data_IF_918602509230
#
_entry.id   IF_918602509230
#
_cell.length_a   1.000
_cell.length_b   1.000
_cell.length_c   1.000
_cell.angle_alpha   90.00
_cell.angle_beta   90.00
_cell.angle_gamma   90.00
#
_symmetry.space_group_name_H-M   'P 1'
#
loop_
_entity.id
_entity.type
_entity.pdbx_description
1 polymer ?
#
# COMPACT_ATOMS: atom_id res chain seq x y z
N UNK A 1 3.32 6.98 -4.38
CA UNK A 1 2.58 5.87 -4.59
C UNK A 1 2.33 4.99 -3.09
N UNK A 2 1.00 5.40 -2.88
CA UNK A 2 0.80 4.50 -1.76
C UNK A 2 0.75 3.29 -1.36
N UNK A 3 1.42 3.07 -0.18
CA UNK A 3 1.57 0.77 0.02
C UNK A 3 0.64 1.01 1.42
N UNK A 4 1.32 -0.20 1.60
CA UNK A 4 0.31 -0.82 2.93
C UNK A 4 -0.16 0.22 3.73
N UNK A 5 1.42 1.01 4.52
CA UNK A 5 1.30 2.20 5.66
C UNK A 5 0.62 3.64 5.27
N UNK A 6 1.08 4.02 3.85
CA UNK A 6 0.17 4.99 3.72
C UNK A 6 -1.65 5.09 3.55
N UNK A 7 -2.45 3.65 2.94
CA UNK A 7 -3.44 3.67 3.20
C UNK A 7 -4.03 3.03 4.68
N UNK A 8 -3.23 2.49 5.23
CA UNK A 8 -3.91 2.25 6.92
C UNK A 8 -3.73 3.55 7.67
N UNK A 9 -2.48 4.66 7.27
CA UNK A 9 -3.03 5.73 8.04
C UNK A 9 -4.07 6.51 7.65
N UNK A 10 -4.77 6.79 6.41
CA UNK A 10 -5.82 7.31 5.88
C UNK A 10 -6.79 6.40 6.52
N UNK A 11 -6.71 5.18 6.45
CA UNK A 11 -7.93 4.44 6.92
C UNK A 11 -8.13 4.44 8.47
N UNK A 12 -7.25 5.06 9.57
CA UNK A 12 -7.02 4.80 10.45
C UNK A 12 -7.64 6.44 11.17
N UNK A 13 -6.93 7.74 10.13
CA UNK A 13 -8.02 8.54 10.22
C UNK A 13 -9.67 8.81 9.98
N UNK A 14 -9.64 7.68 8.99
CA UNK A 14 -11.09 7.99 8.27
C UNK A 14 -11.76 7.15 9.43
N UNK A 15 -11.61 6.19 10.32
CA UNK A 15 -12.20 5.38 11.19
C UNK A 15 -12.99 5.75 12.39
N UNK A 16 -12.64 6.80 12.80
CA UNK A 16 -12.82 7.73 14.50
C UNK A 16 -14.32 8.21 13.68
N UNK A 17 -14.77 8.81 11.99
CA UNK A 17 -15.43 9.80 12.12
C UNK A 17 -16.53 9.28 10.69
N UNK A 18 -15.66 8.05 9.93
CA UNK A 18 -16.53 7.97 8.80
C UNK A 18 -17.43 6.97 9.29
N UNK A 19 -17.52 5.84 9.97
CA UNK A 19 -18.91 5.65 10.32
C UNK A 19 -19.90 6.04 10.83
N UNK A 20 -21.43 5.80 11.15
CA UNK A 20 -22.75 6.69 10.81
C UNK A 20 -22.74 7.59 9.71
N UNK A 21 -21.95 8.13 8.91
CA UNK A 21 -22.07 9.26 8.13
C UNK A 21 -23.03 8.50 6.75
N UNK A 22 -23.95 8.84 6.36
CA UNK A 22 -25.25 8.92 4.88
C UNK A 22 -24.66 9.31 4.06
N UNK A 23 -23.78 9.17 2.67
CA UNK A 23 -23.94 9.26 1.31
C UNK A 23 -25.04 10.15 1.27
N UNK A 24 -25.71 12.00 0.94
CA UNK A 24 -26.33 12.47 0.51
C UNK A 24 -26.52 12.57 -0.73
N UNK A 25 -25.03 12.89 -1.19
CA UNK A 25 -24.84 13.53 -2.75
C UNK A 25 -23.73 12.40 -3.28
N UNK A 26 -23.45 11.98 -4.24
CA UNK A 26 -22.38 12.18 -5.02
C UNK A 26 -21.86 13.20 -6.01
N UNK A 27 -20.78 13.86 -6.39
CA UNK A 27 -20.46 14.55 -7.28
C UNK A 27 -19.04 13.42 -7.98
N UNK A 28 -19.40 12.95 -9.36
CA UNK A 28 -18.33 12.60 -9.64
C UNK A 28 -17.93 13.78 -10.63
N UNK A 29 -16.38 14.08 -11.06
CA UNK A 29 -15.87 15.09 -11.68
C UNK A 29 -14.87 14.16 -12.84
N UNK A 30 -14.59 12.95 -12.10
CA UNK A 30 -13.64 12.83 -13.33
C UNK A 30 -13.67 10.89 -12.93
N UNK A 31 -14.47 10.40 -14.43
CA UNK A 31 -15.40 9.08 -14.59
C UNK A 31 -14.24 8.15 -14.77
N UNK A 32 -13.05 8.13 -15.45
CA UNK A 32 -11.64 7.08 -15.27
C UNK A 32 -11.25 6.80 -14.42
N UNK A 33 -11.73 7.56 -13.00
CA UNK A 33 -11.09 6.51 -11.50
C UNK A 33 -12.29 5.42 -10.87
N UNK A 34 -13.70 5.54 -12.34
CA UNK A 34 -14.55 4.51 -11.43
C UNK A 34 -14.20 3.07 -12.85
N UNK A 35 -14.19 2.21 -12.09
CA UNK A 35 -14.32 0.40 -13.07
C UNK A 35 -15.70 0.05 -13.04
N UNK A 36 -16.64 0.81 -13.00
CA UNK A 36 -17.78 0.74 -13.27
C UNK A 36 -18.83 2.14 -13.83
N UNK A 37 -19.68 2.23 -14.79
CA UNK A 37 -20.09 3.20 -14.98
C UNK A 37 -20.90 3.94 -13.61
N UNK A 38 -21.14 5.53 -14.48
CA UNK A 38 -21.01 6.75 -13.27
C UNK A 38 -22.38 6.61 -12.60
N UNK A 39 -23.57 5.94 -13.23
CA UNK A 39 -25.20 6.34 -12.97
C UNK A 39 -24.89 5.31 -11.74
N UNK A 40 -24.22 3.58 -12.27
CA UNK A 40 -24.12 2.32 -11.57
C UNK A 40 -23.64 2.77 -10.12
N UNK A 41 -22.14 3.38 -10.20
CA UNK A 41 -21.34 3.93 -8.70
C UNK A 41 -22.22 4.76 -8.56
N UNK A 42 -23.28 5.32 -8.63
CA UNK A 42 -24.07 6.43 -7.44
C UNK A 42 -25.18 5.95 -7.67
N UNK A 43 -25.65 5.13 -8.10
CA UNK A 43 -27.34 4.47 -7.48
C UNK A 43 -26.56 3.39 -6.48
N UNK A 44 -25.92 2.98 -6.26
CA UNK A 44 -25.38 1.73 -5.20
C UNK A 44 -25.25 2.21 -4.08
N UNK A 45 -24.25 3.90 -3.97
CA UNK A 45 -23.42 4.50 -2.58
C UNK A 45 -24.39 5.50 -2.15
N UNK A 46 -25.93 6.41 -3.54
CA UNK A 46 -26.42 7.04 -2.56
C UNK A 46 -27.66 6.74 -1.92
N UNK A 47 -27.64 7.43 -0.34
CA UNK A 47 -28.42 7.17 0.84
C UNK A 47 -27.84 5.87 1.86
N UNK A 48 -26.36 5.57 1.41
CA UNK A 48 -26.05 4.50 1.82
C UNK A 48 -25.13 5.15 3.10
N UNK A 49 -25.17 4.42 4.58
CA UNK A 49 -24.25 4.68 5.32
C UNK A 49 -23.31 3.85 5.83
N UNK A 50 -22.55 4.32 5.87
CA UNK A 50 -20.79 4.11 6.41
C UNK A 50 -20.56 3.41 7.50
N UNK A 51 -20.90 1.77 7.93
CA UNK A 51 -20.89 0.80 8.97
C UNK A 51 -19.29 1.28 9.49
N UNK A 52 -18.53 0.49 8.78
CA UNK A 52 -17.25 0.66 8.96
C UNK A 52 -15.86 1.01 7.51
N UNK A 53 -14.84 0.98 8.29
CA UNK A 53 -13.94 1.45 7.02
C UNK A 53 -12.50 0.61 7.83
N UNK A 54 -11.59 -0.13 6.56
CA UNK A 54 -10.87 -0.84 6.76
C UNK A 54 -9.82 -0.85 5.61
N UNK A 55 -8.91 -1.59 5.66
CA UNK A 55 -7.73 -1.80 4.84
C UNK A 55 -7.64 -3.42 4.32
N UNK A 56 -7.23 -3.35 3.51
CA UNK A 56 -7.23 -4.97 2.49
C UNK A 56 -5.88 -5.01 1.50
N UNK A 57 -4.43 -5.11 1.97
CA UNK A 57 -3.29 -4.29 1.23
C UNK A 57 -3.44 -3.17 0.76
N UNK A 58 -3.27 -2.86 -0.18
CA UNK A 58 -3.33 -1.37 -0.79
C UNK A 58 -4.72 -0.42 -1.09
N UNK A 59 -5.63 -0.81 -0.20
CA UNK A 59 -7.21 -1.17 -1.09
C UNK A 59 -7.52 -0.74 0.67
N UNK A 60 -8.37 0.59 0.65
CA UNK A 60 -9.54 1.23 1.62
C UNK A 60 -10.72 0.26 1.27
N UNK A 61 -11.42 -0.48 2.58
CA UNK A 61 -12.41 -0.52 2.39
C UNK A 61 -13.76 -0.27 3.02
N UNK A 62 -14.24 0.34 2.50
CA UNK A 62 -15.46 0.46 3.67
C UNK A 62 -16.55 0.06 3.23
N UNK A 63 -17.01 -0.50 3.97
CA UNK A 63 -18.28 -1.25 4.20
C UNK A 63 -19.96 -0.06 4.53
N UNK A 64 -20.52 -0.35 4.32
CA UNK A 64 -22.05 0.39 3.80
C UNK A 64 -23.44 -0.13 4.49
N UNK A 65 -24.71 0.29 4.77
CA UNK A 65 -25.35 -0.43 4.63
C UNK A 65 -26.45 -0.75 3.64
N UNK A 66 -27.40 -2.31 3.68
CA UNK A 66 -27.30 -3.30 2.60
C UNK A 66 -26.20 -4.16 1.83
N UNK A 67 -25.59 -4.06 2.50
CA UNK A 67 -24.04 -5.28 2.01
C UNK A 67 -23.31 -4.34 0.91
N UNK A 68 -23.62 -3.45 0.71
CA UNK A 68 -22.85 -2.41 -0.36
C UNK A 68 -21.24 -2.52 0.36
N UNK A 69 -20.17 -2.61 -0.87
CA UNK A 69 -18.66 -2.32 0.12
C UNK A 69 -18.34 -1.22 -1.22
N UNK A 70 -17.41 -0.31 -1.03
CA UNK A 70 -17.05 0.64 -1.57
C UNK A 70 -15.17 0.34 -1.08
N UNK A 71 -14.91 0.21 -2.52
CA UNK A 71 -13.64 -0.09 -2.53
C UNK A 71 -12.63 1.05 -3.50
N UNK A 72 -11.52 1.37 -2.25
CA UNK A 72 -10.95 2.43 -2.99
C UNK A 72 -9.44 2.15 -3.25
N UNK A 73 -8.44 1.79 -4.59
CA UNK A 73 -7.37 1.95 -4.59
C UNK A 73 -6.91 3.62 -4.88
N UNK A 74 -5.66 3.91 -4.35
CA UNK A 74 -5.18 4.70 -4.34
C UNK A 74 -4.38 5.44 -5.70
N UNK A 75 -4.37 3.97 -6.09
CA UNK A 75 -2.72 4.19 -7.38
C UNK A 75 -1.40 4.48 -7.35
N UNK A 76 -0.97 5.75 -7.73
CA UNK A 76 0.20 6.42 -7.20
C UNK A 76 0.48 7.56 -6.47
N UNK A 77 -0.82 8.97 -6.90
CA UNK A 77 -1.20 10.08 -5.90
C UNK A 77 -2.76 9.86 -5.47
N UNK A 78 -3.25 9.24 -5.91
CA UNK A 78 -4.73 9.51 -5.00
C UNK A 78 -4.29 9.54 -3.12
N UNK A 79 -5.31 10.29 -3.00
CA UNK A 79 -6.35 10.27 -1.72
C UNK A 79 -7.37 10.24 -1.20
N UNK A 80 -7.72 9.95 0.03
CA UNK A 80 -9.10 10.28 0.41
C UNK A 80 -9.07 10.88 1.98
N UNK A 81 -9.44 12.20 1.60
CA UNK A 81 -9.57 13.37 2.56
C UNK A 81 -11.05 13.98 2.83
N UNK A 82 -10.83 14.14 3.96
CA UNK A 82 -12.08 15.51 4.45
C UNK A 82 -11.48 16.63 3.88
N UNK A 83 -12.95 16.92 3.18
CA UNK A 83 -12.52 18.41 2.84
C UNK A 83 -13.18 19.56 3.56
N UNK A 84 -11.95 19.83 4.43
CA UNK A 84 -12.19 20.70 5.47
C UNK A 84 -11.48 22.45 4.60
N UNK A 85 -11.87 23.64 5.21
CA UNK A 85 -10.76 25.08 5.26
C UNK A 85 -9.47 25.03 4.71
N UNK A 86 -9.33 23.89 5.63
CA UNK A 86 -7.11 23.90 5.78
C UNK A 86 -6.45 23.22 4.75
N UNK A 87 -7.71 22.23 4.59
CA UNK A 87 -6.94 20.77 3.63
C UNK A 87 -7.72 20.92 1.98
N UNK A 88 -6.85 21.90 1.05
CA UNK A 88 -7.03 22.33 -0.61
C UNK A 88 -7.35 20.82 -1.37
N UNK A 89 -8.10 20.49 -1.72
CA UNK A 89 -8.19 19.37 -2.81
C UNK A 89 -8.02 20.11 -3.98
N UNK A 90 -6.77 19.75 -4.85
CA UNK A 90 -6.48 20.36 -6.03
C UNK A 90 -6.87 19.84 -7.00
N UNK A 91 -6.98 18.33 -6.99
CA UNK A 91 -8.07 17.85 -8.17
C UNK A 91 -8.71 16.61 -7.90
N UNK A 92 -9.77 17.28 -7.54
CA UNK A 92 -10.72 16.59 -6.96
C UNK A 92 -11.79 15.52 -7.75
N UNK A 93 -11.66 14.17 -7.96
CA UNK A 93 -12.09 13.10 -8.65
C UNK A 93 -13.66 12.97 -8.29
N UNK A 94 -13.49 12.48 -6.75
CA UNK A 94 -15.02 12.47 -6.46
C UNK A 94 -15.11 13.03 -5.43
N UNK A 95 -16.58 13.33 -5.23
CA UNK A 95 -17.10 13.99 -3.72
C UNK A 95 -17.98 13.41 -3.34
N UNK A 96 -17.97 12.85 -2.06
CA UNK A 96 -19.10 12.66 -1.22
C UNK A 96 -19.94 13.30 0.09
N UNK A 97 -20.85 14.16 -0.49
CA UNK A 97 -21.42 14.63 0.09
C UNK A 97 -22.09 14.11 1.38
N UNK A 98 -22.00 13.85 2.95
CA UNK A 98 -22.98 13.45 3.28
C UNK A 98 -23.62 14.35 4.84
N UNK A 99 -24.15 13.70 5.62
CA UNK A 99 -25.22 14.16 6.06
C UNK A 99 -24.70 15.22 7.44
N UNK A 100 -23.41 14.50 7.52
CA UNK A 100 -22.85 16.05 8.39
C UNK A 100 -21.26 16.29 8.64
N UNK A 101 -20.79 17.26 8.35
CA UNK A 101 -19.31 17.74 8.86
C UNK A 101 -19.07 17.75 7.14
N UNK A 102 -18.00 17.44 7.00
CA UNK A 102 -16.90 18.22 5.43
C UNK A 102 -17.33 16.89 4.48
N UNK A 103 -17.09 17.02 3.29
CA UNK A 103 -17.18 16.13 2.33
C UNK A 103 -16.13 15.83 2.36
N UNK A 104 -16.19 14.10 2.00
CA UNK A 104 -15.03 13.17 1.77
C UNK A 104 -14.88 13.67 0.15
N UNK A 105 -13.39 13.71 0.02
CA UNK A 105 -12.79 13.39 -1.44
C UNK A 105 -11.72 12.98 -1.90
N UNK A 106 -11.86 12.02 -2.99
CA UNK A 106 -11.14 11.83 -3.51
C UNK A 106 -10.67 12.35 -4.44
N UNK A 107 -8.97 12.81 -3.81
CA UNK A 107 -8.36 14.08 -4.87
C UNK A 107 -7.33 12.55 -5.45
N UNK A 108 -7.13 13.27 -6.80
CA UNK A 108 -6.34 12.43 -7.26
C UNK A 108 -5.23 13.05 -9.00
N UNK A 109 -4.41 13.61 -8.71
CA UNK A 109 -3.47 14.15 -9.35
C UNK A 109 -3.47 13.11 -11.27
N UNK A 110 -3.08 12.06 -11.21
CA UNK A 110 -2.77 11.66 -12.19
C UNK A 110 -3.77 10.61 -12.25
N UNK A 111 -4.92 10.51 -11.44
CA UNK A 111 -6.24 9.66 -11.74
C UNK A 111 -6.07 8.10 -11.97
N UNK A 112 -4.83 7.91 -11.60
CA UNK A 112 -4.72 6.22 -11.69
C UNK A 112 -5.27 5.51 -10.69
N UNK A 113 -5.66 6.25 -9.10
CA UNK A 113 -6.50 5.37 -8.21
C UNK A 113 -7.69 4.77 -8.80
N UNK A 114 -8.34 3.72 -8.02
CA UNK A 114 -9.50 3.43 -8.72
C UNK A 114 -10.53 3.59 -7.70
N UNK A 115 -11.88 3.60 -7.90
CA UNK A 115 -13.16 3.36 -6.69
C UNK A 115 -13.72 2.37 -7.61
N UNK A 116 -14.70 1.78 -6.54
CA UNK A 116 -15.91 0.43 -7.23
C UNK A 116 -16.78 0.19 -6.13
N UNK A 117 -17.68 0.25 -6.37
CA UNK A 117 -18.83 0.16 -5.60
C UNK A 117 -19.53 -1.11 -5.89
N UNK A 118 -19.41 -2.61 -4.95
CA UNK A 118 -19.82 -3.92 -5.25
C UNK A 118 -20.20 -4.34 -3.79
N UNK A 119 -21.07 -5.64 -3.54
CA UNK A 119 -21.59 -6.65 -2.79
C UNK A 119 -20.49 -7.41 -2.09
N UNK A 120 -21.14 -7.56 -0.82
CA UNK A 120 -20.35 -8.45 -0.15
C UNK A 120 -19.43 -9.84 -0.45
N UNK A 121 -20.62 -10.08 -1.47
CA UNK A 121 -19.84 -11.25 -2.38
C UNK A 121 -18.73 -10.89 -3.33
N UNK A 122 -19.44 -9.77 -3.88
CA UNK A 122 -18.05 -9.49 -5.10
C UNK A 122 -16.61 -9.17 -4.52
N UNK A 123 -17.26 -8.72 -3.29
CA UNK A 123 -15.63 -8.32 -2.28
C UNK A 123 -15.10 -9.43 -1.87
N UNK A 124 -15.26 -10.57 -1.17
CA UNK A 124 -15.12 -11.79 -1.02
C UNK A 124 -14.59 -12.44 -2.22
N UNK A 125 -15.09 -12.39 -3.38
CA UNK A 125 -13.99 -13.24 -3.87
C UNK A 125 -13.04 -12.56 -4.80
N UNK A 126 -12.95 -11.42 -4.59
CA UNK A 126 -11.94 -10.57 -4.97
C UNK A 126 -10.49 -10.56 -4.12
N UNK A 127 -11.09 -10.30 -2.42
CA UNK A 127 -10.11 -10.95 -1.38
C UNK A 127 -9.14 -11.74 -1.23
N UNK A 128 -9.99 -13.10 -1.68
CA UNK A 128 -9.27 -14.42 -2.52
C UNK A 128 -7.99 -14.68 -3.05
N UNK A 129 -8.35 -13.76 -3.84
CA UNK A 129 -7.42 -13.14 -4.90
C UNK A 129 -5.92 -12.43 -4.10
N UNK A 130 -6.08 -12.03 -3.32
CA UNK A 130 -5.14 -11.38 -2.72
C UNK A 130 -4.01 -12.41 -1.68
N UNK A 131 -2.74 -12.06 -1.68
CA UNK A 131 -2.21 -12.81 -0.92
C UNK A 131 -2.15 -12.16 0.59
N UNK A 132 -1.12 -13.38 1.63
CA UNK A 132 -1.76 -12.57 3.25
C UNK A 132 -1.43 -11.28 3.58
N UNK A 133 -1.84 -10.69 4.46
CA UNK A 133 -1.52 -9.87 5.16
C UNK A 133 0.07 -9.75 5.57
N UNK A 134 0.93 -8.63 5.88
CA UNK A 134 2.23 -8.93 5.78
C UNK A 134 2.98 -8.96 7.68
N UNK A 135 1.27 -8.35 8.11
CA UNK A 135 1.21 -7.55 8.95
C UNK A 135 0.36 -8.76 10.37
N UNK A 136 -0.37 -9.71 9.81
CA UNK A 136 -0.93 -10.36 10.21
C UNK A 136 -0.29 -11.39 11.16
N UNK A 137 -1.31 -12.49 11.90
CA UNK A 137 -0.31 -13.42 12.61
C UNK A 137 0.07 -14.48 12.16
N UNK A 138 -1.03 -14.56 10.83
CA UNK A 138 -1.32 -15.84 10.24
C UNK A 138 -0.06 -15.54 8.71
N UNK A 139 0.62 -14.62 8.96
CA UNK A 139 1.98 -14.55 7.91
C UNK A 139 2.92 -14.83 8.70
N UNK A 140 3.27 -16.11 8.73
CA UNK A 140 4.63 -16.46 9.50
C UNK A 140 5.99 -16.62 8.70
N UNK A 141 6.85 -16.76 9.53
CA UNK A 141 8.16 -17.22 8.64
C UNK A 141 8.05 -18.10 8.18
N UNK A 142 8.08 -19.30 8.64
CA UNK A 142 7.74 -20.94 8.02
C UNK A 142 6.73 -20.80 7.00
N UNK A 143 5.81 -19.60 6.92
CA UNK A 143 4.66 -20.00 5.69
C UNK A 143 5.21 -19.05 4.43
N UNK A 144 6.19 -18.07 4.89
CA UNK A 144 6.76 -17.71 4.22
C UNK A 144 8.24 -18.16 3.33
N UNK A 145 8.75 -19.30 4.40
CA UNK A 145 9.98 -20.08 3.49
C UNK A 145 8.75 -21.13 2.97
N UNK A 146 8.28 -21.78 3.06
CA UNK A 146 7.18 -22.58 1.92
C UNK A 146 6.53 -21.60 0.64
N UNK A 147 6.22 -20.62 1.20
CA UNK A 147 6.14 -20.27 -0.71
C UNK A 147 7.10 -19.64 -1.20
N UNK A 148 8.18 -18.91 -0.38
CA UNK A 148 9.75 -19.04 -1.41
C UNK A 148 9.72 -20.18 -2.08
N UNK A 149 10.35 -21.26 -1.50
CA UNK A 149 10.62 -22.27 -1.90
C UNK A 149 10.02 -23.31 -3.44
N UNK A 150 8.63 -22.62 -3.43
CA UNK A 150 7.62 -22.95 -4.44
C UNK A 150 8.16 -21.98 -6.02
N UNK A 151 9.07 -21.01 -5.43
CA UNK A 151 9.03 -19.79 -6.99
C UNK A 151 10.42 -19.67 -7.47
N UNK A 152 10.58 -19.73 -8.67
CA UNK A 152 12.06 -19.36 -8.81
C UNK A 152 11.90 -17.58 -9.42
N UNK A 153 11.50 -16.68 -9.61
CA UNK A 153 11.51 -15.72 -9.47
C UNK A 153 11.81 -14.82 -8.38
N UNK A 154 12.64 -13.62 -9.07
CA UNK A 154 13.41 -12.95 -8.35
C UNK A 154 12.69 -12.39 -6.81
N UNK A 155 13.22 -12.62 -5.42
CA UNK A 155 12.79 -12.49 -4.44
C UNK A 155 12.14 -10.22 -4.19
N UNK A 156 12.15 -9.72 -4.88
CA UNK A 156 11.87 -8.44 -4.93
C UNK A 156 10.84 -8.58 -6.01
N UNK A 157 10.72 -9.35 -6.65
CA UNK A 157 9.29 -9.57 -7.72
C UNK A 157 8.26 -9.76 -7.04
N UNK A 158 8.74 -11.44 -6.52
CA UNK A 158 7.77 -12.03 -5.10
C UNK A 158 7.18 -11.10 -4.01
N UNK A 159 7.60 -10.08 -3.84
CA UNK A 159 7.43 -9.18 -2.75
C UNK A 159 6.57 -8.00 -3.46
N UNK A 160 6.41 -7.79 -4.70
CA UNK A 160 5.47 -6.72 -5.35
C UNK A 160 4.47 -7.66 -5.78
N UNK A 161 4.14 -8.63 -5.70
CA UNK A 161 3.17 -9.31 -6.41
C UNK A 161 2.34 -9.75 -5.44
N UNK A 162 1.06 -8.51 -5.34
CA UNK A 162 -0.21 -8.96 -4.55
C UNK A 162 -1.20 -10.17 -4.13
N UNK A 163 -1.37 -11.13 -4.98
CA UNK A 163 -1.48 -12.02 -4.95
C UNK A 163 -0.45 -13.07 -3.82
N UNK A 164 0.72 -12.52 -3.66
CA UNK A 164 1.51 -13.71 -3.14
C UNK A 164 1.45 -12.48 -1.46
N UNK A 165 1.62 -11.65 -1.24
CA UNK A 165 1.60 -10.57 -0.11
C UNK A 165 1.10 -9.17 -0.71
N UNK A 166 -0.29 -8.95 0.26
CA UNK A 166 -0.23 -8.03 -0.18
C UNK A 166 -0.28 -6.63 0.93
N UNK A 167 0.07 -5.70 -0.10
CA UNK A 167 0.31 -4.40 0.75
C UNK A 167 1.80 -3.70 0.30
N UNK A 168 2.27 -4.85 0.11
CA UNK A 168 3.76 -4.73 -0.10
C UNK A 168 4.04 -3.60 -1.45
N UNK A 169 5.35 -3.08 -1.41
CA UNK A 169 5.34 -1.87 -3.18
C UNK A 169 6.80 -1.85 -2.76
N UNK A 170 7.07 -1.02 -4.13
CA UNK A 170 8.36 -0.68 -4.45
C UNK A 170 9.07 0.01 -3.14
N UNK A 171 8.80 0.85 -2.05
CA UNK A 171 9.17 1.41 -1.10
C UNK A 171 9.52 0.41 -0.09
N UNK A 172 8.84 -0.27 1.02
CA UNK A 172 8.84 -1.35 1.31
C UNK A 172 9.81 -2.24 1.46
N UNK A 173 9.53 -3.07 0.08
CA UNK A 173 10.11 -4.09 -0.38
C UNK A 173 11.72 -4.13 -0.52
N UNK A 174 12.62 -2.77 -1.09
CA UNK A 174 13.46 -2.35 -1.16
C UNK A 174 14.32 -2.17 0.43
N UNK A 175 13.76 -1.85 0.99
CA UNK A 175 13.68 -1.35 2.46
C UNK A 175 13.86 -3.04 3.03
N UNK A 176 12.73 -3.17 3.28
CA UNK A 176 12.99 -4.77 4.05
C UNK A 176 13.71 -5.90 3.57
N UNK A 177 14.35 -5.70 1.72
CA UNK A 177 15.66 -6.90 1.75
C UNK A 177 16.88 -6.18 2.33
N UNK A 178 17.00 -5.20 1.96
CA UNK A 178 18.06 -4.60 2.69
C UNK A 178 18.47 -4.85 4.20
N UNK A 179 17.19 -4.89 5.35
CA UNK A 179 16.97 -5.05 6.67
C UNK A 179 17.90 -6.50 6.66
N UNK A 180 17.26 -7.01 6.21
CA UNK A 180 17.16 -8.59 5.88
C UNK A 180 18.53 -8.83 5.36
N UNK A 181 19.59 -8.53 4.66
CA UNK A 181 20.72 -8.21 3.90
C UNK A 181 20.62 -9.49 2.72
N UNK A 182 19.29 -9.09 1.67
CA UNK A 182 19.22 -10.24 0.68
C UNK A 182 19.27 -9.30 -0.63
N UNK A 183 20.12 -9.75 -1.08
CA UNK A 183 19.81 -8.76 -2.56
C UNK A 183 18.78 -9.17 -3.14
N UNK A 184 18.07 -8.45 -4.32
CA UNK A 184 16.72 -8.15 -4.38
C UNK A 184 16.50 -9.17 -5.92
N UNK A 185 17.92 -9.62 -6.23
CA UNK A 185 17.77 -10.76 -7.82
C UNK A 185 17.81 -11.94 -7.12
N UNK A 186 18.19 -12.11 -6.11
CA UNK A 186 18.30 -13.78 -5.71
C UNK A 186 17.01 -14.19 -6.04
N UNK A 187 16.83 -15.49 -6.31
CA UNK A 187 15.44 -16.10 -6.64
C UNK A 187 15.34 -16.96 -5.43
N UNK A 188 14.09 -16.82 -5.07
CA UNK A 188 13.09 -17.21 -3.88
C UNK A 188 13.32 -18.56 -3.79
N UNK A 189 13.42 -19.24 -4.24
CA UNK A 189 13.73 -21.11 -4.18
C UNK A 189 15.27 -21.35 -3.42
N UNK A 190 16.28 -20.26 -3.48
CA UNK A 190 17.10 -20.41 -3.08
C UNK A 190 17.41 -19.92 -2.05
N UNK A 191 16.35 -19.52 -1.20
CA UNK A 191 16.10 -18.91 0.35
C UNK A 191 16.03 -19.99 0.98
N UNK A 192 17.19 -20.17 2.27
CA UNK A 192 17.12 -20.52 3.30
C UNK A 192 15.99 -20.35 4.67
N UNK A 193 15.94 -21.15 5.11
CA UNK A 193 14.96 -21.11 6.05
C UNK A 193 15.26 -19.90 7.40
N UNK A 194 16.31 -19.92 7.48
CA UNK A 194 17.02 -18.63 8.25
C UNK A 194 17.00 -17.10 7.98
N UNK A 195 17.34 -17.67 6.40
CA UNK A 195 17.14 -15.88 5.69
C UNK A 195 15.49 -15.38 5.44
N UNK A 196 14.46 -16.65 5.30
CA UNK A 196 13.06 -16.19 5.47
C UNK A 196 12.60 -15.41 6.72
N UNK A 197 13.60 -15.56 7.77
CA UNK A 197 12.91 -15.33 9.12
C UNK A 197 13.55 -14.08 9.16
N UNK A 198 15.09 -14.09 8.56
CA UNK A 198 15.12 -12.27 8.74
C UNK A 198 14.13 -11.79 7.81
N UNK A 199 13.81 -11.96 7.19
CA UNK A 199 13.30 -10.90 5.73
C UNK A 199 11.88 -10.85 6.33
N UNK A 200 11.13 -12.13 7.54
CA UNK A 200 10.01 -11.64 7.75
C UNK A 200 10.10 -10.75 8.66
N UNK A 201 10.47 -10.81 9.60
CA UNK A 201 10.83 -9.81 10.88
C UNK A 201 11.40 -8.46 10.30
N UNK A 202 12.16 -8.28 8.95
CA UNK A 202 12.49 -6.92 8.41
C UNK A 202 11.60 -6.35 8.01
N UNK A 203 10.36 -7.63 6.88
CA UNK A 203 9.30 -6.82 6.63
C UNK A 203 8.25 -6.20 7.52
N UNK A 204 7.94 -7.19 8.39
CA UNK A 204 7.32 -6.52 9.61
C UNK A 204 7.54 -5.17 10.16
N UNK A 205 8.75 -5.45 10.72
CA UNK A 205 10.02 -3.86 11.36
C UNK A 205 9.36 -2.92 10.40
N UNK A 206 9.92 -3.16 9.31
CA UNK A 206 9.44 -1.65 8.14
C UNK A 206 8.25 -1.26 8.00
N UNK A 207 7.19 -1.95 8.06
CA UNK A 207 6.05 -1.87 7.87
C UNK A 207 5.27 -1.22 8.58
N UNK A 208 5.80 -1.90 10.33
CA UNK A 208 5.07 -1.44 11.07
C UNK A 208 5.74 0.15 11.57
N UNK A 209 6.85 0.67 11.40
CA UNK A 209 7.84 1.62 11.71
C UNK A 209 7.05 2.35 10.53
N UNK A 210 6.79 1.95 9.38
CA UNK A 210 6.01 3.34 8.70
C UNK A 210 5.00 3.30 8.90
N UNK A 211 3.82 2.66 9.42
CA UNK A 211 2.83 2.68 10.02
C UNK A 211 2.93 3.83 11.20
N UNK A 212 3.58 3.60 12.33
CA UNK A 212 4.16 4.39 12.89
C UNK A 212 4.34 5.84 13.14
N UNK A 213 5.04 5.98 11.51
CA UNK A 213 5.55 7.36 10.99
C UNK A 213 4.80 7.59 9.76
N UNK A 214 3.23 7.61 10.10
CA UNK A 214 2.29 7.98 9.10
C UNK A 214 2.66 7.93 7.74
N UNK A 215 3.59 6.56 7.15
CA UNK A 215 4.06 6.65 5.78
C UNK A 215 5.07 7.46 5.24
N UNK A 216 4.92 7.14 3.91
CA UNK A 216 6.46 7.93 3.34
C UNK A 216 5.87 9.17 2.33
N UNK A 217 5.93 10.17 2.54
CA UNK A 217 5.85 11.33 1.72
C UNK A 217 7.29 11.67 1.23
N UNK A 218 7.14 11.27 -0.39
CA UNK A 218 8.03 11.59 -1.21
C UNK A 218 7.94 13.00 -2.10
N UNK A 219 7.11 12.81 -2.48
CA UNK A 219 6.06 14.50 -2.92
C UNK A 219 4.33 14.29 -2.77
N UNK A 220 3.64 13.56 -2.91
CA UNK A 220 2.33 14.56 -2.74
C UNK A 220 1.68 13.54 -1.95
N UNK A 221 2.26 12.54 -1.20
CA UNK A 221 1.39 11.69 -0.67
C UNK A 221 0.88 12.33 1.20
N UNK A 222 -0.29 12.16 1.33
CA UNK A 222 -1.08 12.88 2.57
C UNK A 222 -1.46 11.77 3.00
N UNK A 223 -2.24 12.19 4.78
CA UNK A 223 -3.31 11.46 5.25
C UNK A 223 -4.23 11.83 5.28
N UNK A 224 -5.34 11.62 5.72
CA UNK A 224 -6.97 11.80 5.67
C UNK A 224 -7.13 13.37 6.22
N UNK A 225 -6.36 13.55 6.82
CA UNK A 225 -6.23 15.29 7.69
C UNK A 225 -5.42 15.70 6.79
N UNK A 226 -4.55 15.47 5.74
CA UNK A 226 -3.94 16.41 4.50
C UNK A 226 -2.15 16.51 5.19
N UNK A 227 -1.88 15.72 5.91
CA UNK A 227 -0.79 16.00 6.81
C UNK A 227 0.52 15.03 6.13
N UNK A 228 1.75 15.19 6.11
CA UNK A 228 2.74 14.49 4.85
C UNK A 228 2.81 13.47 5.88
N UNK A 229 3.43 12.60 5.59
CA UNK A 229 3.90 10.86 6.79
C UNK A 229 5.56 11.49 6.63
N UNK A 230 6.34 11.24 7.91
CA UNK A 230 7.27 11.42 8.50
C UNK A 230 8.36 10.14 8.23
N UNK A 231 7.95 9.30 8.33
CA UNK A 231 8.83 7.56 7.42
C UNK A 231 10.29 8.53 6.35
N UNK A 232 10.09 9.36 5.06
CA UNK A 232 11.05 9.60 4.06
C UNK A 232 12.23 9.42 5.09
N UNK A 233 12.46 9.91 6.13
CA UNK A 233 14.28 10.71 6.84
C UNK A 233 14.26 8.75 7.03
N UNK A 234 13.75 7.89 7.58
CA UNK A 234 14.25 6.87 8.04
C UNK A 234 14.46 5.70 7.01
N UNK A 235 14.58 6.14 5.46
CA UNK A 235 14.60 5.27 4.31
C UNK A 235 15.93 4.96 4.25
N UNK A 236 16.51 3.78 4.13
CA UNK A 236 18.17 3.49 4.20
C UNK A 236 18.71 2.99 2.73
N UNK A 237 17.75 2.62 1.37
CA UNK A 237 18.27 3.14 0.08
C UNK A 237 17.28 3.31 -0.61
N UNK A 238 16.22 3.03 -0.35
CA UNK A 238 15.14 3.64 -1.22
C UNK A 238 15.14 5.15 -1.71
N UNK A 239 15.01 5.89 -3.13
CA UNK A 239 15.63 6.72 -4.00
C UNK A 239 17.03 7.19 -3.57
N UNK A 240 17.94 6.80 -3.01
CA UNK A 240 19.63 7.17 -2.20
C UNK A 240 19.94 6.31 -3.64
N UNK A 241 20.19 6.11 -4.52
CA UNK A 241 21.08 5.92 -5.56
C UNK A 241 22.38 6.83 -5.95
N UNK A 242 23.62 6.17 -5.34
CA UNK A 242 24.84 6.95 -5.50
C UNK A 242 25.59 6.85 -3.94
N UNK A 243 24.67 7.26 -3.06
CA UNK A 243 24.56 7.86 -1.63
C UNK A 243 25.12 6.87 -0.68
N UNK A 244 25.89 7.21 0.15
CA UNK A 244 26.40 6.10 0.89
C UNK A 244 25.55 5.29 1.94
N UNK A 245 25.72 4.27 1.51
CA UNK A 245 24.64 3.10 2.93
C UNK A 245 24.96 3.33 4.13
N UNK A 246 23.63 3.64 4.83
CA UNK A 246 23.73 4.09 6.50
C UNK A 246 24.52 3.02 7.21
N UNK A 247 24.49 1.63 6.67
CA UNK A 247 25.41 0.59 7.34
C UNK A 247 26.83 0.49 7.43
N UNK A 248 27.13 1.04 6.03
CA UNK A 248 28.61 0.51 5.83
C UNK A 248 29.25 0.86 4.97
N UNK A 249 29.01 2.52 4.33
CA UNK A 249 29.34 3.53 3.61
C UNK A 249 29.41 2.85 1.98
N UNK A 250 29.59 1.85 1.72
CA UNK A 250 29.47 1.57 0.42
C UNK A 250 28.15 1.98 -0.35
N UNK A 251 28.62 2.30 -1.87
CA UNK A 251 27.69 3.44 -2.36
C UNK A 251 26.22 2.65 -3.01
N UNK A 252 25.17 3.34 -2.37
CA UNK A 252 23.83 2.57 -2.89
C UNK A 252 23.64 1.91 -4.68
N UNK A 253 23.69 0.76 -4.86
CA UNK A 253 23.45 0.83 -6.35
C UNK A 253 21.82 0.96 -6.63
N UNK A 254 21.51 1.12 -7.87
CA UNK A 254 20.22 1.66 -8.52
C UNK A 254 20.12 0.68 -9.53
N UNK A 255 19.36 -0.62 -9.48
CA UNK A 255 18.98 -1.52 -10.99
C UNK A 255 17.93 -1.16 -11.14
N UNK A 256 17.62 -1.78 -12.45
CA UNK A 256 16.22 -1.30 -13.06
C UNK A 256 15.73 -3.20 -13.46
N UNK A 257 14.37 -2.99 -12.82
CA UNK A 257 13.71 -4.01 -12.70
C UNK A 257 12.52 -4.49 -13.28
N UNK A 258 11.82 -4.11 -14.62
CA UNK A 258 10.83 -4.08 -15.67
C UNK A 258 10.57 -2.37 -15.86
N UNK A 259 9.67 -1.78 -15.32
CA UNK A 259 9.56 -0.53 -15.48
C UNK A 259 9.73 0.29 -13.75
N UNK A 260 10.10 -0.60 -12.68
CA UNK A 260 10.55 -0.11 -11.74
C UNK A 260 12.45 -0.39 -11.34
N UNK A 261 12.92 0.97 -10.59
CA UNK A 261 13.81 0.85 -9.74
C UNK A 261 14.32 0.22 -8.79
N UNK A 262 15.04 -0.24 -8.34
CA UNK A 262 15.46 -1.30 -6.80
C UNK A 262 16.44 -0.46 -6.31
N UNK A 263 16.43 -0.34 -5.55
CA UNK A 263 17.26 0.29 -4.57
C UNK A 263 18.43 -0.72 -3.54
N UNK A 264 19.68 -1.01 -3.77
CA UNK A 264 20.58 -1.90 -2.44
C UNK A 264 21.96 -1.59 -2.31
N UNK A 265 21.88 -2.00 -1.15
CA UNK A 265 23.83 -1.69 -1.25
C UNK A 265 24.13 -3.40 -1.18
N UNK A 266 25.36 -3.03 -2.35
CA UNK A 266 26.30 -4.81 -2.57
C UNK A 266 26.84 -5.01 -1.79
N UNK A 267 27.76 -4.61 -0.55
CA UNK A 267 28.02 -4.74 0.46
C UNK A 267 27.30 -5.80 1.18
N UNK A 268 26.39 -4.66 1.73
CA UNK A 268 25.39 -5.48 2.45
C UNK A 268 24.51 -6.22 2.03
N UNK A 269 24.00 -6.54 1.08
CA UNK A 269 23.18 -7.20 -0.07
C UNK A 269 23.98 -7.78 -0.97
N UNK A 270 24.83 -9.18 -0.32
CA UNK A 270 25.93 -9.77 -1.54
C UNK A 270 24.85 -10.50 -2.27
N UNK A 271 25.28 -10.61 -3.98
CA UNK A 271 24.25 -11.09 -4.69
C UNK A 271 24.76 -12.90 -4.43
N UNK A 272 25.72 -13.47 -3.88
CA UNK A 272 26.87 -14.65 -4.08
C UNK A 272 27.26 -14.62 -2.82
N UNK A 273 26.76 -15.18 -1.94
CA UNK A 273 27.33 -15.83 -0.70
C UNK A 273 26.74 -17.10 -0.52
N UNK A 274 26.33 -18.12 -1.67
CA UNK A 274 25.79 -19.39 -1.16
C UNK A 274 26.27 -20.37 -1.81
N UNK A 275 27.74 -20.28 -2.13
CA UNK A 275 28.86 -21.71 -2.12
C UNK A 275 29.88 -20.83 -1.97
N UNK A 276 30.60 -20.96 -0.68
CA UNK A 276 31.91 -21.17 -0.96
C UNK A 276 32.54 -22.35 -0.11
N UNK A 277 33.47 -22.94 -1.44
CA UNK A 277 34.05 -23.86 -1.46
C UNK A 277 33.75 -25.18 -0.64
#
# INVERSE_FOLDING_TARGET
>A
MPELPEVETIVRGLRPTLPGKTIERLRILHADVLRQPRREFSARLKGRTFESVDRRGKNIVAHLTEGVVLVVNLGMTGRLVWARDETPTTHPAVRFTVNAGPALVYDDVRRFGRLEAMNETEWALRDRDLGPEPLSSTFTAQRLHEDLSRSVSPIRSWLLDQRRVAGVGNIYANEALHLAGIHPQRSCKSMTEGEARKLHRALRRTLSSAVENRGTTLKDYRDASGNPGDNASRLRVYGRGEEPCLRCSTRVCRLVFGNRSAFYCPSCQPFGSGVTA
#
